data_IF_424214036002
#
_entry.id   IF_424214036002
#
_cell.length_a   1.000
_cell.length_b   1.000
_cell.length_c   1.000
_cell.angle_alpha   90.00
_cell.angle_beta   90.00
_cell.angle_gamma   90.00
#
_symmetry.space_group_name_H-M   'P 1'
#
loop_
_entity.id
_entity.type
_entity.pdbx_description
1 polymer ?
#
# COMPACT_ATOMS: atom_id res chain seq x y z
N UNK A 1 4.08 4.72 13.17
CA UNK A 1 2.60 3.72 13.17
C UNK A 1 1.98 3.80 11.93
N UNK A 2 1.63 2.49 11.20
CA UNK A 2 1.52 2.85 9.73
C UNK A 2 -0.15 2.84 9.44
N UNK A 3 -0.47 3.12 8.81
CA UNK A 3 -1.97 3.56 8.12
C UNK A 3 -2.42 2.74 6.70
N UNK A 4 -3.66 2.59 6.54
CA UNK A 4 -4.59 1.95 5.84
C UNK A 4 -5.54 2.82 5.46
N UNK A 5 -6.18 2.89 3.70
CA UNK A 5 -7.60 4.02 3.58
C UNK A 5 -8.64 3.12 4.65
N UNK A 6 -9.77 3.97 4.62
CA UNK A 6 -11.16 3.20 5.43
C UNK A 6 -11.60 2.92 4.16
N UNK A 7 -12.61 1.66 4.75
CA UNK A 7 -12.83 0.80 3.97
C UNK A 7 -13.88 1.32 2.54
N UNK A 8 -14.45 2.16 2.77
CA UNK A 8 -15.25 3.37 1.54
C UNK A 8 -14.15 3.15 -0.07
N UNK A 9 -13.09 3.94 0.32
CA UNK A 9 -12.00 4.33 -0.57
C UNK A 9 -11.33 2.86 -1.40
N UNK A 10 -11.72 1.85 -0.53
CA UNK A 10 -11.01 0.36 -0.93
C UNK A 10 -11.71 0.37 -2.30
N UNK A 11 -12.88 0.27 -2.80
CA UNK A 11 -13.40 -0.02 -4.44
C UNK A 11 -12.52 0.89 -5.34
N UNK A 12 -12.14 2.03 -5.12
CA UNK A 12 -11.72 2.79 -6.23
C UNK A 12 -10.26 2.12 -6.72
N UNK A 13 -10.09 1.79 -7.46
CA UNK A 13 -8.69 0.47 -8.09
C UNK A 13 -8.10 1.59 -8.12
N UNK A 14 -8.03 2.48 -9.54
CA UNK A 14 -7.39 3.17 -10.38
C UNK A 14 -7.39 4.32 -9.75
N UNK A 15 -8.13 5.25 -8.97
CA UNK A 15 -7.71 6.15 -8.09
C UNK A 15 -6.93 6.30 -6.17
N UNK A 16 -7.22 4.39 -6.14
CA UNK A 16 -6.62 4.53 -4.62
C UNK A 16 -6.03 3.45 -4.91
N UNK A 17 -6.10 2.12 -5.03
CA UNK A 17 -5.42 0.99 -4.89
C UNK A 17 -4.28 0.83 -5.33
N UNK A 18 -4.48 1.59 -6.83
CA UNK A 18 -3.27 1.34 -7.90
C UNK A 18 -2.18 1.81 -7.15
N UNK A 19 -2.16 3.80 -6.99
CA UNK A 19 -1.10 4.62 -6.96
C UNK A 19 -1.02 4.03 -5.11
N UNK A 20 -1.63 3.35 -4.60
CA UNK A 20 -1.45 3.20 -3.14
C UNK A 20 -0.42 2.03 -2.96
N UNK A 21 -0.69 0.94 -3.82
CA UNK A 21 0.29 -0.23 -3.93
C UNK A 21 1.71 0.48 -4.50
N UNK A 22 1.74 0.94 -5.51
CA UNK A 22 3.19 1.76 -5.76
C UNK A 22 3.58 2.18 -4.69
N UNK A 23 2.67 3.14 -3.84
CA UNK A 23 3.42 4.15 -2.89
C UNK A 23 3.85 2.58 -1.75
N UNK A 24 2.98 1.68 -1.32
CA UNK A 24 3.28 1.10 -0.48
C UNK A 24 5.29 -0.08 -1.24
N UNK A 25 5.17 0.09 -2.37
CA UNK A 25 6.30 -0.50 -2.75
C UNK A 25 7.82 0.41 -2.71
N UNK A 26 6.74 1.85 -2.65
CA UNK A 26 8.24 2.96 -2.60
C UNK A 26 8.89 2.86 -1.48
N UNK A 27 7.66 2.74 0.12
CA UNK A 27 7.73 2.79 1.10
C UNK A 27 8.93 1.78 2.37
N UNK A 28 8.19 0.27 1.23
CA UNK A 28 8.77 -0.87 1.98
C UNK A 28 9.01 -1.63 0.94
N UNK A 29 9.57 -1.72 -0.43
CA UNK A 29 9.94 -2.23 -0.97
C UNK A 29 9.64 -3.31 -1.47
N UNK A 30 10.38 -4.47 -2.14
CA UNK A 30 10.10 -5.69 -2.38
C UNK A 30 10.62 -6.45 -1.62
N UNK A 31 9.68 -7.43 -1.07
CA UNK A 31 10.27 -8.25 0.33
C UNK A 31 10.49 -9.59 0.20
N UNK A 32 10.47 -9.98 -0.93
CA UNK A 32 10.39 -11.63 -1.46
C UNK A 32 11.47 -12.47 -0.34
N UNK A 33 12.22 -11.98 0.54
CA UNK A 33 13.29 -12.47 0.72
C UNK A 33 13.39 -12.41 2.39
N UNK A 34 12.50 -11.51 2.84
CA UNK A 34 12.13 -11.74 4.28
C UNK A 34 10.75 -11.73 4.70
N UNK A 35 10.08 -12.67 3.64
CA UNK A 35 8.36 -12.88 3.91
C UNK A 35 8.05 -11.84 4.16
N UNK A 36 8.31 -10.49 4.26
CA UNK A 36 8.13 -8.88 4.78
C UNK A 36 6.62 -8.47 4.21
N UNK A 37 5.25 -8.56 5.18
CA UNK A 37 3.95 -7.84 4.76
C UNK A 37 3.83 -6.44 4.01
N UNK A 38 3.86 -6.37 2.92
CA UNK A 38 3.42 -4.86 2.24
C UNK A 38 1.72 -4.55 3.22
N UNK A 39 2.19 -3.14 3.64
CA UNK A 39 1.17 -2.53 4.03
C UNK A 39 0.15 -2.19 3.37
N UNK A 40 -1.34 -2.75 3.94
CA UNK A 40 -2.42 -1.89 3.40
C UNK A 40 -3.10 -2.82 1.87
N UNK A 41 -2.51 -3.85 1.53
CA UNK A 41 -2.70 -5.06 0.94
C UNK A 41 -4.16 -5.68 1.65
N UNK A 42 -4.83 -5.11 2.41
CA UNK A 42 -6.20 -5.89 2.71
C UNK A 42 -7.55 -5.85 1.94
N UNK A 43 -7.33 -6.74 0.77
CA UNK A 43 -7.98 -6.34 -0.44
C UNK A 43 -8.49 -7.76 -0.85
N UNK A 44 -9.82 -8.24 -0.19
CA UNK A 44 -10.25 -9.30 -0.73
C UNK A 44 -10.98 -9.43 -2.45
N UNK A 45 -11.46 -8.42 -2.88
CA UNK A 45 -12.17 -8.03 -3.73
C UNK A 45 -12.06 -7.50 -5.43
N UNK A 46 -10.65 -6.87 -5.19
CA UNK A 46 -9.74 -6.26 -6.15
C UNK A 46 -8.78 -6.39 -6.83
N UNK A 47 -8.25 -7.02 -5.41
CA UNK A 47 -6.75 -7.83 -5.31
C UNK A 47 -7.08 -9.62 -6.04
N UNK A 48 -6.36 -9.86 -6.91
CA UNK A 48 -6.69 -11.81 -7.41
C UNK A 48 -5.43 -12.18 -6.44
N UNK A 49 -5.73 -13.57 -6.14
CA UNK A 49 -3.99 -14.46 -5.87
C UNK A 49 -3.70 -14.67 -6.85
N UNK A 50 -4.05 -14.27 -8.17
CA UNK A 50 -3.33 -14.04 -9.23
C UNK A 50 -2.68 -13.38 -9.80
N UNK A 51 -2.28 -12.14 -8.87
CA UNK A 51 -1.69 -10.57 -9.26
C UNK A 51 -0.68 -10.75 -8.09
N UNK A 52 -0.82 -11.26 -5.98
CA UNK A 52 -0.27 -11.17 -5.62
C UNK A 52 -0.33 -12.65 -4.34
N UNK A 53 0.78 -12.88 -3.68
CA UNK A 53 0.89 -13.60 -2.68
C UNK A 53 0.17 -12.93 -1.17
N UNK A 54 -0.09 -13.86 -0.58
CA UNK A 54 -1.19 -13.23 0.68
C UNK A 54 -1.00 -14.20 1.57
N UNK A 55 -0.59 -13.59 3.31
CA UNK A 55 -0.53 -14.18 4.60
C UNK A 55 -1.48 -13.80 5.48
N UNK A 56 -2.60 -14.33 5.66
CA UNK A 56 -3.60 -13.92 6.93
C UNK A 56 -4.44 -12.87 6.25
N UNK A 57 -4.78 -13.08 5.03
CA UNK A 57 -5.29 -11.41 4.20
C UNK A 57 -4.80 -9.88 3.93
N UNK A 58 -3.21 -10.26 4.22
CA UNK A 58 -2.18 -9.28 3.67
C UNK A 58 -1.78 -9.65 2.66
N UNK A 59 -1.74 -8.88 1.38
CA UNK A 59 -1.34 -9.61 0.24
C UNK A 59 0.23 -9.10 0.15
N UNK A 60 1.54 -9.77 0.30
CA UNK A 60 2.82 -9.59 0.35
C UNK A 60 3.95 -9.14 -0.88
N UNK A 61 3.51 -10.01 -1.98
CA UNK A 61 4.40 -9.80 -3.00
C UNK A 61 3.77 -9.86 -4.44
N UNK A 62 3.56 -8.79 -5.37
CA UNK A 62 3.38 -9.47 -6.62
C UNK A 62 4.13 -10.03 -7.24
N UNK A 63 3.14 -10.89 -7.85
CA UNK A 63 3.40 -12.21 -8.52
C UNK A 63 4.43 -12.04 -9.51
N UNK A 64 4.15 -10.60 -10.45
CA UNK A 64 4.96 -10.22 -11.68
C UNK A 64 4.92 -8.70 -11.26
N UNK A 65 6.26 -8.66 -10.48
CA UNK A 65 6.89 -7.02 -10.12
C UNK A 65 6.85 -6.36 -11.35
N UNK A 66 7.08 -6.43 -12.50
CA UNK A 66 7.70 -5.64 -13.61
C UNK A 66 6.21 -4.95 -14.31
N UNK A 67 5.27 -5.84 -14.05
CA UNK A 67 3.79 -5.46 -14.46
C UNK A 67 3.23 -4.68 -13.97
N UNK A 68 3.41 -4.83 -12.22
CA UNK A 68 3.08 -3.92 -11.21
C UNK A 68 3.65 -2.55 -11.09
N UNK A 69 5.18 -2.48 -11.46
CA UNK A 69 5.91 -1.73 -11.54
C UNK A 69 5.97 -0.27 -13.38
N UNK A 70 5.63 -1.35 -14.03
CA UNK A 70 4.93 -0.69 -15.73
C UNK A 70 3.97 -0.14 -15.50
N UNK A 71 3.07 -0.17 -14.49
CA UNK A 71 1.72 0.49 -14.66
C UNK A 71 1.75 1.78 -14.40
N UNK A 72 1.05 2.84 -15.85
CA UNK A 72 0.83 4.22 -15.86
C UNK A 72 -0.33 4.51 -14.27
N UNK A 73 0.71 4.69 -13.24
CA UNK A 73 0.14 5.62 -12.23
C UNK A 73 0.24 7.36 -11.90
N UNK A 74 -0.33 8.04 -11.23
CA UNK A 74 -0.30 9.12 -10.58
C UNK A 74 0.68 9.40 -10.06
N UNK A 75 2.30 9.66 -10.53
CA UNK A 75 3.47 10.22 -9.34
C UNK A 75 2.74 10.83 -8.24
N UNK A 76 2.11 12.09 -8.11
CA UNK A 76 2.06 12.48 -7.11
C UNK A 76 1.24 12.41 -6.31
N UNK A 77 0.03 11.18 -6.92
CA UNK A 77 -0.52 10.65 -6.11
C UNK A 77 -0.04 9.63 -5.46
N UNK A 78 0.78 9.21 -6.15
CA UNK A 78 1.62 7.86 -5.13
C UNK A 78 2.66 8.32 -3.90
N UNK A 79 3.37 9.95 -4.06
CA UNK A 79 4.32 10.38 -3.74
C UNK A 79 3.43 10.88 -2.20
N UNK A 80 2.36 11.44 -2.45
CA UNK A 80 0.99 11.33 -1.30
C UNK A 80 0.93 10.51 -0.30
N UNK A 81 0.66 9.70 -1.01
CA UNK A 81 0.51 8.42 -0.55
C UNK A 81 1.33 7.65 0.54
N UNK A 82 2.70 7.45 -0.35
CA UNK A 82 3.88 7.55 0.50
C UNK A 82 4.20 7.56 1.60
N UNK A 83 3.81 9.08 2.27
CA UNK A 83 3.46 10.02 3.23
C UNK A 83 2.37 9.27 4.00
N UNK A 84 1.54 9.51 3.52
CA UNK A 84 0.28 9.60 4.28
C UNK A 84 0.52 7.87 5.31
N UNK A 85 0.73 7.08 4.16
CA UNK A 85 0.89 5.87 5.03
C UNK A 85 1.61 5.52 6.13
N UNK A 86 2.25 6.45 6.45
CA UNK A 86 3.37 6.96 7.84
C UNK A 86 2.55 7.71 8.83
N UNK A 87 2.18 8.84 8.23
CA UNK A 87 1.69 10.49 9.18
C UNK A 87 -0.24 9.84 9.14
N UNK A 88 -0.83 9.20 8.65
CA UNK A 88 -2.39 9.29 7.93
C UNK A 88 -3.31 10.25 7.92
N UNK A 89 -2.34 11.24 7.43
CA UNK A 89 -2.68 12.39 6.76
C UNK A 89 -3.85 12.25 5.64
N UNK A 90 -4.91 12.65 5.62
CA UNK A 90 -5.69 12.38 4.26
C UNK A 90 -4.80 13.04 3.05
N UNK A 91 -5.32 12.94 2.10
CA UNK A 91 -4.70 12.89 0.48
C UNK A 91 -6.22 13.17 -0.50
N UNK A 92 -5.66 13.84 -1.03
CA UNK A 92 -6.60 14.89 -1.75
C UNK A 92 -6.08 13.98 -3.23
N UNK A 93 -7.10 13.44 -3.95
CA UNK A 93 -6.94 12.92 -5.27
C UNK A 93 -7.21 13.94 -6.33
N UNK A 94 -7.09 14.10 -7.30
CA UNK A 94 -7.29 14.91 -8.98
C UNK A 94 -8.74 15.19 -9.35
N UNK A 95 -9.57 13.96 -8.76
CA UNK A 95 -10.61 13.96 -8.97
C UNK A 95 -11.95 14.71 -7.70
N UNK A 96 -10.96 15.42 -7.16
CA UNK A 96 -12.14 15.59 -6.15
C UNK A 96 -11.97 15.29 -4.66
N UNK A 97 -12.16 13.71 -4.84
CA UNK A 97 -12.10 12.79 -3.54
C UNK A 97 -11.14 12.97 -2.34
N UNK A 98 -11.28 12.98 -1.23
CA UNK A 98 -10.45 12.92 -0.34
C UNK A 98 -10.35 12.13 0.47
N UNK A 99 -9.23 10.90 0.20
CA UNK A 99 -8.83 9.69 0.72
C UNK A 99 -8.59 9.85 2.16
N UNK A 100 -9.08 9.32 3.21
CA UNK A 100 -9.33 9.19 4.50
C UNK A 100 -8.21 7.74 5.27
N UNK A 101 -7.78 7.80 6.48
CA UNK A 101 -7.14 6.77 6.80
C UNK A 101 -7.48 5.89 8.35
N UNK A 102 -7.17 4.72 8.45
CA UNK A 102 -7.10 4.10 9.82
C UNK A 102 -6.05 3.49 10.08
N UNK A 103 -5.74 3.40 11.52
CA UNK A 103 -4.41 2.93 11.67
C UNK A 103 -4.50 1.72 12.12
N UNK A 104 -3.59 0.81 11.69
CA UNK A 104 -3.55 -0.98 11.33
C UNK A 104 -2.87 -1.08 12.82
N UNK A 105 -3.70 -1.90 13.10
CA UNK A 105 -3.39 -2.42 14.47
C UNK A 105 -2.67 -2.83 14.80
N UNK A 106 -2.10 -3.17 15.92
CA UNK A 106 -0.26 -2.66 16.51
C UNK A 106 0.00 -4.47 15.87
N UNK A 107 -0.49 -5.37 16.33
CA UNK A 107 -0.57 -7.11 16.34
C UNK A 107 -0.03 -7.46 14.40
N UNK A 108 -1.34 -6.30 13.28
CA UNK A 108 -0.85 -6.42 11.99
C UNK A 108 0.02 -5.51 11.52
N UNK A 109 0.35 -4.85 12.34
CA UNK A 109 1.37 -3.55 12.07
C UNK A 109 3.12 -4.35 12.33
N UNK A 110 3.14 -5.18 13.50
CA UNK A 110 4.14 -5.63 13.57
C UNK A 110 4.85 -6.89 13.01
N UNK A 111 3.80 -6.99 11.83
CA UNK A 111 4.11 -7.93 10.51
C UNK A 111 4.54 -7.45 9.28
N UNK A 112 4.97 -5.94 9.42
CA UNK A 112 5.13 -5.44 8.68
C UNK A 112 6.71 -5.15 8.24
N UNK A 113 7.37 -5.17 7.35
CA UNK A 113 8.55 -4.90 7.15
C UNK A 113 9.30 -3.65 7.55
N UNK A 114 10.38 -3.03 8.65
CA UNK A 114 10.75 -1.89 8.62
C UNK A 114 10.31 -0.76 6.90
N UNK A 115 10.62 0.61 7.23
CA UNK A 115 10.35 0.89 6.00
C UNK A 115 11.98 1.08 5.23
N UNK A 116 12.30 1.02 3.91
CA UNK A 116 13.57 0.98 3.51
C UNK A 116 14.43 2.35 3.47
N UNK A 117 13.45 3.18 4.26
CA UNK A 117 14.42 4.69 4.88
C UNK A 117 14.41 4.74 6.08
N UNK A 118 13.75 3.71 6.64
CA UNK A 118 14.44 3.77 8.45
C UNK A 118 15.85 3.62 8.47
N UNK A 119 16.20 3.16 7.67
CA UNK A 119 18.45 2.43 7.65
C UNK A 119 18.66 4.22 7.15
N UNK A 120 18.59 4.79 8.43
CA UNK A 120 19.31 6.00 8.43
C UNK A 120 18.93 6.92 9.67
N UNK A 121 18.91 6.64 11.09
CA UNK A 121 19.51 7.32 12.13
C UNK A 121 19.92 6.42 13.30
#
# INVERSE_FOLDING_TARGET
MFYRPHAEHRRNSQGVVLPLTAAIHRVFGNRAQDLARPIGAFYPRHVSGNTWLHLGGIWYRARDEHYVLGRTVDEQVVQAFAISITTGDPVSLPNGIQVTWEPIPRAQAAQLPPPLTASHQ
#
